data_IF_542897428557
#
_entry.id   IF_542897428557
#
_cell.length_a   1.000
_cell.length_b   1.000
_cell.length_c   1.000
_cell.angle_alpha   90.00
_cell.angle_beta   90.00
_cell.angle_gamma   90.00
#
_symmetry.space_group_name_H-M   'P 1'
#
loop_
_entity.id
_entity.type
_entity.pdbx_description
1 polymer ?
#
# COMPACT_ATOMS: atom_id res chain seq x y z
N UNK A 1 7.39 18.15 -14.26
CA UNK A 1 7.20 16.82 -14.78
C UNK A 1 7.64 16.05 -13.53
N UNK A 2 6.77 14.87 -13.18
CA UNK A 2 6.57 14.31 -11.93
C UNK A 2 7.96 13.19 -11.72
N UNK A 3 8.95 13.04 -10.85
CA UNK A 3 9.85 11.96 -10.79
C UNK A 3 9.62 11.15 -10.33
N UNK A 4 10.30 9.90 -10.55
CA UNK A 4 9.77 8.37 -9.83
C UNK A 4 10.20 8.84 -8.35
N UNK A 5 11.12 9.63 -7.72
CA UNK A 5 11.12 9.65 -5.91
C UNK A 5 10.30 10.77 -5.54
N UNK A 6 9.63 12.15 -6.39
CA UNK A 6 9.07 12.46 -5.73
C UNK A 6 7.45 11.84 -5.79
N UNK A 7 7.34 11.32 -6.82
CA UNK A 7 5.81 10.58 -6.98
C UNK A 7 5.56 9.42 -5.86
N UNK A 8 6.72 8.79 -5.73
CA UNK A 8 6.72 7.79 -5.14
C UNK A 8 6.89 8.23 -2.95
N UNK A 9 7.11 9.30 -3.14
CA UNK A 9 6.80 9.96 -1.88
C UNK A 9 6.06 10.71 -1.71
N UNK A 10 5.05 11.34 -2.30
CA UNK A 10 3.50 11.54 -2.58
C UNK A 10 2.97 10.15 -2.26
N UNK A 11 3.01 9.23 -3.00
CA UNK A 11 2.25 8.28 -2.46
C UNK A 11 2.30 7.54 -1.12
N UNK A 12 3.49 7.12 -0.84
CA UNK A 12 4.06 7.09 0.70
C UNK A 12 2.99 8.17 2.05
N UNK A 13 3.14 9.46 1.33
CA UNK A 13 2.93 10.42 2.01
C UNK A 13 1.00 10.18 2.42
N UNK A 14 0.69 9.38 0.89
CA UNK A 14 -0.60 9.56 0.62
C UNK A 14 -1.40 8.17 1.95
N UNK A 15 -0.58 7.10 1.53
CA UNK A 15 -1.07 5.51 2.61
C UNK A 15 -0.47 5.98 3.98
N UNK A 16 -0.15 7.18 4.05
CA UNK A 16 0.54 7.36 5.67
C UNK A 16 -0.32 8.21 6.53
N UNK A 17 -1.03 9.10 5.64
CA UNK A 17 -1.86 9.94 5.88
C UNK A 17 -3.52 9.28 6.27
N UNK A 18 -4.05 8.20 4.94
CA UNK A 18 -4.74 7.00 5.36
C UNK A 18 -4.73 6.36 6.63
N UNK A 19 -3.06 5.72 6.83
CA UNK A 19 -2.95 4.92 8.34
C UNK A 19 -3.45 5.68 9.21
N UNK A 20 -2.90 6.71 9.71
CA UNK A 20 -3.23 7.74 10.51
C UNK A 20 -4.57 8.19 10.64
N UNK A 21 -5.41 8.54 9.77
CA UNK A 21 -6.88 8.53 9.96
C UNK A 21 -7.65 7.53 10.49
N UNK A 22 -6.69 6.18 9.93
CA UNK A 22 -7.49 5.28 10.55
C UNK A 22 -7.88 5.16 12.04
N UNK A 23 -6.52 5.35 12.77
CA UNK A 23 -6.18 5.11 13.87
C UNK A 23 -6.78 6.22 14.67
N UNK A 24 -7.10 7.67 14.19
CA UNK A 24 -7.89 8.55 14.63
C UNK A 24 -8.93 8.74 14.84
N UNK A 25 -9.65 8.22 13.63
CA UNK A 25 -11.05 7.85 13.59
C UNK A 25 -11.97 6.92 14.03
N UNK A 26 -11.13 5.53 13.95
CA UNK A 26 -12.11 4.05 13.99
C UNK A 26 -11.49 3.85 15.30
N UNK A 27 -9.87 3.92 15.32
CA UNK A 27 -9.52 3.19 16.93
C UNK A 27 -10.12 4.22 18.03
N UNK A 28 -9.87 5.18 18.08
CA UNK A 28 -9.93 6.62 18.57
C UNK A 28 -11.55 5.97 19.78
N UNK A 29 -11.92 5.07 18.82
CA UNK A 29 -13.36 4.39 19.36
C UNK A 29 -13.36 3.23 19.84
N UNK A 30 -12.58 2.31 20.15
CA UNK A 30 -12.07 1.28 20.55
C UNK A 30 -13.04 0.02 21.44
N UNK A 31 -13.04 1.13 22.41
CA UNK A 31 -14.07 0.74 23.45
C UNK A 31 -15.46 0.73 23.22
N UNK A 32 -15.84 1.57 21.96
CA UNK A 32 -17.14 1.06 21.82
C UNK A 32 -17.30 -0.08 20.60
N UNK A 33 -16.35 -1.06 20.63
CA UNK A 33 -16.19 -1.51 19.54
C UNK A 33 -16.20 -3.14 19.71
N UNK A 34 -16.49 -4.45 18.89
CA UNK A 34 -16.18 -5.31 19.50
C UNK A 34 -14.76 -6.07 19.29
N UNK A 35 -14.02 -6.52 20.28
CA UNK A 35 -12.13 -6.84 20.18
C UNK A 35 -12.40 -7.16 18.52
N UNK A 36 -12.96 -8.43 18.00
CA UNK A 36 -12.35 -8.54 16.64
C UNK A 36 -12.60 -7.63 15.69
N UNK A 37 -13.55 -6.78 15.82
CA UNK A 37 -13.60 -5.62 14.74
C UNK A 37 -12.43 -4.59 14.98
N UNK A 38 -11.97 -4.51 16.39
CA UNK A 38 -10.98 -3.13 16.82
C UNK A 38 -9.82 -3.65 15.93
N UNK A 39 -9.20 -5.76 16.38
CA UNK A 39 -8.18 -6.39 15.33
C UNK A 39 -7.90 -6.05 14.40
N UNK A 40 -9.77 -6.19 13.27
CA UNK A 40 -9.59 -5.92 12.30
C UNK A 40 -8.86 -4.63 11.40
N UNK A 41 -9.52 -3.63 12.43
CA UNK A 41 -9.15 -2.54 12.08
C UNK A 41 -7.60 -1.96 12.33
N UNK A 42 -7.32 -2.62 13.14
CA UNK A 42 -5.76 -2.04 13.39
C UNK A 42 -4.77 -2.84 12.05
N UNK A 43 -5.62 -4.27 11.89
CA UNK A 43 -4.31 -4.48 10.78
C UNK A 43 -4.41 -4.04 9.43
N UNK A 44 -5.54 -3.41 9.13
CA UNK A 44 -5.41 -2.55 8.28
C UNK A 44 -5.22 -1.90 8.30
N UNK A 45 -4.84 -0.41 9.22
CA UNK A 45 -4.35 0.29 10.12
C UNK A 45 -2.39 -0.21 9.41
N UNK A 46 -2.25 -1.16 9.93
CA UNK A 46 -0.83 -1.75 9.99
C UNK A 46 -0.44 -2.20 8.62
N UNK A 47 -0.93 -2.50 7.66
CA UNK A 47 -0.74 -3.28 6.49
C UNK A 47 -0.92 -1.91 5.70
N UNK A 48 -1.72 -0.89 6.06
CA UNK A 48 -1.29 0.35 5.19
C UNK A 48 -0.65 0.97 5.26
N UNK A 49 0.15 1.30 6.48
CA UNK A 49 1.02 2.07 6.93
C UNK A 49 2.25 1.16 6.80
N UNK A 50 2.96 -0.09 6.88
CA UNK A 50 3.80 -0.76 6.26
C UNK A 50 3.95 -0.56 5.01
N UNK A 51 2.93 -0.51 3.63
CA UNK A 51 2.87 -0.43 2.60
C UNK A 51 3.52 1.17 2.23
N UNK A 52 3.07 2.09 3.34
CA UNK A 52 3.44 3.61 3.36
C UNK A 52 5.15 3.46 3.00
N UNK A 53 5.57 3.08 4.36
CA UNK A 53 6.91 3.38 4.62
C UNK A 53 7.78 2.57 3.74
N UNK A 54 7.37 1.13 3.22
CA UNK A 54 8.03 0.69 1.94
C UNK A 54 8.20 1.81 0.81
N UNK A 55 6.70 2.17 0.87
CA UNK A 55 7.04 2.91 -0.47
C UNK A 55 7.82 3.88 -0.57
N UNK A 56 8.16 4.67 0.66
CA UNK A 56 8.99 5.66 1.17
C UNK A 56 10.42 5.43 1.01
N UNK A 57 10.62 4.15 1.29
CA UNK A 57 12.03 3.48 1.27
C UNK A 57 12.53 3.64 0.00
N UNK A 58 11.54 3.14 -1.18
CA UNK A 58 12.03 2.96 -2.29
C UNK A 58 12.08 4.39 -3.06
N UNK A 59 11.13 5.14 -2.34
CA UNK A 59 11.55 7.06 -3.17
C UNK A 59 12.81 7.28 -2.64
N UNK A 60 13.16 6.91 -1.06
CA UNK A 60 14.42 7.74 -1.05
C UNK A 60 15.74 7.07 -1.78
N UNK A 61 15.80 5.85 -1.83
CA UNK A 61 16.58 4.98 -2.74
C UNK A 61 16.47 5.31 -4.40
N UNK A 62 15.09 5.80 -4.86
CA UNK A 62 15.24 6.33 -6.15
C UNK A 62 15.96 7.81 -6.06
N UNK A 63 15.87 8.81 -5.02
CA UNK A 63 16.65 10.15 -4.78
C UNK A 63 17.86 9.83 -4.76
N UNK A 64 18.42 8.27 -3.85
CA UNK A 64 20.35 8.55 -4.20
C UNK A 64 20.57 8.18 -5.23
N UNK A 65 19.39 7.71 -5.83
CA UNK A 65 20.51 6.84 -7.30
C UNK A 65 20.89 8.16 -8.44
N UNK A 66 20.05 9.17 -8.03
CA UNK A 66 20.25 10.50 -9.04
C UNK A 66 19.60 10.17 -10.62
N UNK A 67 18.69 9.66 -10.53
CA UNK A 67 18.17 9.13 -11.60
C UNK A 67 17.50 9.94 -12.23
N UNK A 68 17.95 10.95 -13.19
CA UNK A 68 17.18 12.08 -14.34
C UNK A 68 16.30 11.67 -15.16
N UNK A 69 16.19 10.71 -14.77
CA UNK A 69 15.24 9.79 -16.31
C UNK A 69 13.99 9.22 -16.44
N UNK A 70 12.96 8.81 -17.17
CA UNK A 70 11.50 8.21 -16.56
C UNK A 70 11.46 6.97 -16.29
N UNK A 71 12.60 6.60 -16.04
CA UNK A 71 12.78 5.06 -15.36
C UNK A 71 14.36 4.83 -14.58
N UNK A 72 13.85 3.84 -13.32
CA UNK A 72 14.90 3.72 -12.61
C UNK A 72 15.43 2.01 -11.56
N UNK A 73 16.30 1.52 -12.05
CA UNK A 73 16.20 -0.24 -11.30
C UNK A 73 16.76 0.71 -9.60
N UNK A 74 15.51 -0.02 -9.20
CA UNK A 74 15.94 -0.21 -7.67
C UNK A 74 16.75 -1.02 -7.28
N UNK A 75 16.24 -2.30 -8.22
CA UNK A 75 17.08 -3.51 -7.14
C UNK A 75 17.17 -4.56 -8.37
N UNK A 76 17.70 -5.82 -8.22
CA UNK A 76 17.33 -6.80 -9.22
C UNK A 76 15.90 -7.33 -9.60
N UNK A 77 15.46 -7.14 -10.65
CA UNK A 77 14.09 -7.42 -10.88
C UNK A 77 13.40 -5.99 -10.49
N UNK A 78 13.60 -5.38 -9.53
CA UNK A 78 12.84 -4.01 -9.25
C UNK A 78 13.11 -2.74 -10.10
N UNK A 79 11.76 -2.42 -10.71
CA UNK A 79 12.33 -1.57 -11.12
C UNK A 79 11.22 -0.25 -10.97
N UNK A 80 11.54 1.41 -11.09
CA UNK A 80 10.28 2.32 -11.15
C UNK A 80 10.33 3.53 -12.21
N UNK A 81 9.13 3.62 -12.67
CA UNK A 81 8.78 4.76 -13.69
C UNK A 81 7.90 5.70 -13.63
N UNK A 82 7.99 7.09 -14.06
CA UNK A 82 7.36 7.88 -13.61
C UNK A 82 6.59 8.11 -14.82
N UNK A 83 5.52 8.37 -15.15
CA UNK A 83 4.32 9.01 -16.49
C UNK A 83 3.95 10.01 -15.64
N UNK A 84 3.36 10.82 -16.98
CA UNK A 84 2.75 12.34 -16.39
C UNK A 84 1.90 12.67 -15.01
N UNK A 85 1.23 11.56 -14.88
CA UNK A 85 0.60 11.75 -13.79
C UNK A 85 0.13 10.47 -12.60
N UNK A 86 1.20 9.60 -13.21
CA UNK A 86 1.26 8.16 -12.34
C UNK A 86 2.92 7.69 -12.31
N UNK A 87 3.13 7.27 -10.79
CA UNK A 87 4.37 6.72 -10.64
C UNK A 87 3.97 5.36 -10.36
N UNK A 88 4.83 4.49 -11.30
CA UNK A 88 4.27 2.91 -10.85
C UNK A 88 6.15 2.24 -10.47
N UNK A 89 6.41 1.45 -9.69
CA UNK A 89 7.26 0.50 -9.86
C UNK A 89 6.60 -1.15 -9.55
N UNK A 90 7.69 -2.12 -10.47
CA UNK A 90 7.05 -3.10 -10.61
C UNK A 90 8.40 -4.12 -9.96
N UNK A 91 7.96 -5.02 -9.76
CA UNK A 91 8.99 -6.40 -9.24
C UNK A 91 8.52 -7.42 -9.97
N UNK A 92 9.45 -7.84 -11.13
CA UNK A 92 9.25 -8.62 -12.15
C UNK A 92 9.43 -10.03 -12.18
N UNK A 93 10.15 -10.44 -10.77
CA UNK A 93 10.87 -12.08 -10.57
C UNK A 93 11.30 -11.82 -8.94
N UNK A 94 10.70 -13.12 -8.43
CA UNK A 94 10.28 -14.33 -8.98
C UNK A 94 8.25 -14.32 -9.34
N UNK A 95 8.41 -12.74 -8.21
CA UNK A 95 6.54 -12.87 -8.73
C UNK A 95 6.51 -11.52 -9.13
N UNK A 96 5.58 -11.30 -9.81
CA UNK A 96 4.72 -10.03 -10.15
C UNK A 96 4.40 -9.43 -9.50
N UNK A 97 5.07 -7.87 -8.99
CA UNK A 97 4.16 -7.53 -8.46
C UNK A 97 3.74 -5.77 -8.95
N UNK A 98 3.36 -5.22 -9.01
CA UNK A 98 3.35 -3.94 -9.28
C UNK A 98 2.47 -2.65 -8.38
N UNK A 99 2.98 -1.51 -8.08
CA UNK A 99 2.06 -0.70 -7.06
C UNK A 99 2.10 0.70 -8.25
N UNK A 100 1.28 1.09 -8.09
CA UNK A 100 1.27 2.27 -8.78
C UNK A 100 0.46 3.71 -8.06
N UNK A 101 0.75 4.62 -8.25
CA UNK A 101 0.22 5.85 -7.77
C UNK A 101 -0.40 6.81 -8.48
N UNK A 102 -1.41 7.45 -8.55
CA UNK A 102 -2.04 8.59 -9.89
C UNK A 102 -1.91 9.44 -8.92
N UNK A 103 -1.27 10.60 -8.96
CA UNK A 103 -1.72 11.58 -8.10
C UNK A 103 -2.94 13.03 -8.64
N UNK A 104 -3.50 12.45 -9.39
CA UNK A 104 -4.74 13.25 -9.63
C UNK A 104 -5.63 12.81 -8.46
N UNK A 105 -5.68 11.52 -8.22
CA UNK A 105 -6.96 11.42 -7.48
C UNK A 105 -6.39 10.56 -6.30
N UNK A 106 -5.49 11.02 -5.84
CA UNK A 106 -4.08 10.32 -4.91
C UNK A 106 -5.06 8.71 -4.11
N UNK A 107 -4.67 8.34 -5.49
CA UNK A 107 -5.16 6.45 -5.64
C UNK A 107 -3.67 5.92 -5.66
N UNK A 108 -3.27 5.02 -4.45
CA UNK A 108 -2.53 4.04 -4.42
C UNK A 108 -2.86 2.63 -5.16
N UNK A 109 -2.90 2.03 -6.02
CA UNK A 109 -2.86 0.84 -6.68
C UNK A 109 -1.71 -0.47 -6.06
N UNK A 110 -2.43 -1.34 -6.15
CA UNK A 110 -1.37 -2.96 -5.18
C UNK A 110 -1.69 -3.97 -6.24
N UNK A 111 -0.84 -4.62 -7.19
CA UNK A 111 -1.85 -5.58 -7.82
C UNK A 111 -0.30 -6.61 -8.02
N UNK A 112 -0.83 -7.93 -7.67
CA UNK A 112 -0.30 -9.00 -8.45
C UNK A 112 -1.21 -10.00 -9.29
N UNK A 113 -0.55 -11.50 -9.73
CA UNK A 113 -1.33 -12.23 -10.58
C UNK A 113 -2.78 -12.14 -9.99
N UNK A 114 -3.37 -12.24 -8.50
CA UNK A 114 -4.77 -12.99 -7.92
C UNK A 114 -4.98 -12.21 -7.49
N UNK A 115 -4.64 -10.58 -7.03
CA UNK A 115 -4.90 -9.48 -6.09
C UNK A 115 -4.64 -7.99 -6.25
N UNK A 116 -5.75 -7.62 -6.28
CA UNK A 116 -5.74 -5.96 -6.64
C UNK A 116 -6.61 -5.28 -5.19
N UNK A 117 -5.99 -4.28 -5.03
CA UNK A 117 -6.12 -3.19 -4.20
C UNK A 117 -6.09 -1.74 -4.81
N UNK A 118 -7.06 -0.83 -4.50
CA UNK A 118 -6.45 0.26 -3.77
C UNK A 118 -7.16 1.07 -2.73
N UNK A 119 -6.07 2.22 -2.43
CA UNK A 119 -5.94 2.54 -1.32
C UNK A 119 -5.83 4.32 -1.73
N UNK A 120 -7.33 4.60 -1.15
CA UNK A 120 -7.21 6.79 -1.56
C UNK A 120 -7.87 6.65 -0.05
N UNK A 121 -7.64 8.17 0.17
CA UNK A 121 -8.35 8.83 1.33
C UNK A 121 -10.37 8.68 1.28
N UNK A 122 -10.19 7.73 2.20
CA UNK A 122 -11.66 7.52 1.85
C UNK A 122 -12.56 6.56 1.73
N UNK A 123 -11.60 5.83 0.54
CA UNK A 123 -12.06 4.57 0.06
C UNK A 123 -10.48 3.29 -0.33
N UNK A 124 -10.94 2.33 0.26
CA UNK A 124 -10.33 1.18 0.20
C UNK A 124 -11.17 0.06 -0.44
N UNK A 125 -10.56 -0.29 -1.79
CA UNK A 125 -11.19 -1.30 -2.65
C UNK A 125 -10.25 -2.48 -2.88
N UNK A 126 -10.64 -3.70 -2.09
CA UNK A 126 -9.66 -5.13 -2.53
C UNK A 126 -10.68 -6.18 -3.66
N UNK A 127 -10.00 -6.55 -4.20
CA UNK A 127 -10.65 -7.89 -5.23
C UNK A 127 -9.42 -8.91 -5.01
N UNK A 128 -10.07 -10.51 -5.07
CA UNK A 128 -8.76 -11.36 -5.24
C UNK A 128 -10.17 -12.47 -5.07
N UNK A 129 -9.67 -13.55 -6.36
CA UNK A 129 -10.74 -14.78 -6.72
C UNK A 129 -11.68 -14.97 -6.91
N UNK A 130 -12.58 -13.31 -7.27
CA UNK A 130 -13.68 -13.15 -7.20
C UNK A 130 -14.91 -12.70 -6.03
N UNK A 131 -13.85 -12.64 -4.87
CA UNK A 131 -14.36 -11.55 -3.84
C UNK A 131 -13.74 -10.01 -4.11
N UNK A 132 -13.93 -9.53 -3.92
CA UNK A 132 -14.21 -7.74 -3.91
C UNK A 132 -15.28 -7.02 -2.42
N UNK A 133 -14.34 -6.28 -2.07
CA UNK A 133 -14.77 -4.89 -1.03
C UNK A 133 -14.56 -3.90 -0.91
N UNK A 134 -15.49 -3.16 -1.11
CA UNK A 134 -15.46 -1.56 -1.07
C UNK A 134 -15.79 -0.80 0.31
N UNK A 135 -14.78 -0.45 0.96
CA UNK A 135 -15.28 0.40 1.83
C UNK A 135 -14.81 1.70 2.60
N UNK A 136 -15.38 2.72 3.18
CA UNK A 136 -14.70 3.60 3.96
C UNK A 136 -13.90 3.26 5.14
N UNK A 137 -12.42 3.32 5.25
CA UNK A 137 -11.26 3.30 6.08
C UNK A 137 -11.52 4.01 7.12
N UNK A 138 -12.64 4.98 7.15
CA UNK A 138 -12.44 5.55 8.57
C UNK A 138 -14.06 5.53 9.06
N UNK A 139 -14.95 4.50 8.39
CA UNK A 139 -15.95 4.08 8.60
C UNK A 139 -15.88 2.89 9.59
N UNK A 140 -16.42 3.22 11.30
CA UNK A 140 -16.64 1.79 11.87
C UNK A 140 -17.09 1.14 11.09
N UNK A 141 -18.36 1.58 10.75
CA UNK A 141 -19.63 0.92 10.78
C UNK A 141 -19.41 -0.15 9.41
N UNK A 142 -18.59 0.58 8.51
CA UNK A 142 -18.41 -0.09 7.07
C UNK A 142 -17.51 -2.05 8.00
N UNK A 143 -16.66 -1.78 8.69
CA UNK A 143 -16.08 -2.91 9.13
C UNK A 143 -16.90 -3.69 9.82
N UNK A 144 -17.94 -3.01 10.45
CA UNK A 144 -18.79 -4.06 11.25
C UNK A 144 -19.45 -4.82 10.34
N UNK A 145 -20.40 -3.73 9.27
CA UNK A 145 -20.97 -4.58 8.00
C UNK A 145 -20.11 -5.50 6.57
N UNK A 146 -19.30 -5.53 6.74
CA UNK A 146 -18.18 -6.03 5.71
C UNK A 146 -17.40 -6.86 6.58
N UNK A 147 -17.54 -7.21 7.81
CA UNK A 147 -16.35 -7.96 8.12
C UNK A 147 -15.64 -9.09 7.97
N UNK A 148 -16.66 -10.20 7.21
CA UNK A 148 -16.01 -10.95 6.84
C UNK A 148 -15.27 -11.03 5.53
N UNK A 149 -15.44 -10.23 4.22
CA UNK A 149 -14.99 -9.57 3.24
C UNK A 149 -13.48 -9.32 3.30
N UNK A 150 -13.57 -8.32 3.98
CA UNK A 150 -12.41 -7.16 4.71
C UNK A 150 -11.37 -8.13 4.86
N UNK A 151 -11.75 -9.07 6.16
CA UNK A 151 -11.53 -9.61 6.79
C UNK A 151 -10.44 -10.95 5.60
N UNK A 152 -10.79 -11.32 5.28
CA UNK A 152 -10.49 -12.41 3.80
C UNK A 152 -9.26 -11.48 2.88
N UNK A 153 -10.13 -10.31 2.64
CA UNK A 153 -9.32 -9.56 1.77
C UNK A 153 -7.87 -9.10 2.33
N UNK A 154 -8.16 -8.61 3.48
CA UNK A 154 -6.61 -8.25 4.21
C UNK A 154 -5.66 -9.32 4.31
N UNK A 155 -6.15 -10.55 4.40
CA UNK A 155 -5.27 -11.72 4.89
C UNK A 155 -4.20 -11.92 3.87
N UNK A 156 -5.21 -11.33 2.19
CA UNK A 156 -4.60 -11.82 1.07
C UNK A 156 -3.34 -10.69 0.80
N UNK A 157 -3.79 -9.23 1.68
CA UNK A 157 -2.87 -7.81 1.39
C UNK A 157 -1.64 -8.44 2.31
N UNK A 158 -1.40 -8.95 3.15
CA UNK A 158 -0.55 -9.04 4.23
C UNK A 158 -0.48 -10.28 3.38
N UNK A 159 -0.57 -11.82 2.98
CA UNK A 159 0.34 -12.38 2.28
C UNK A 159 1.37 -11.43 1.00
N UNK A 160 0.58 -10.56 0.32
CA UNK A 160 1.00 -9.95 -0.64
C UNK A 160 2.21 -9.41 0.04
N UNK A 161 2.32 -8.07 1.13
CA UNK A 161 3.20 -6.73 2.06
C UNK A 161 4.18 -8.21 1.96
N UNK A 162 3.78 -9.03 3.22
CA UNK A 162 4.39 -9.77 4.45
C UNK A 162 5.74 -10.62 3.76
N UNK A 163 5.40 -11.91 2.96
CA UNK A 163 5.55 -12.70 2.15
C UNK A 163 6.80 -12.59 1.22
N UNK A 164 6.18 -11.21 0.10
CA UNK A 164 6.48 -11.22 -1.18
C UNK A 164 7.77 -10.17 -1.28
N UNK A 165 6.92 -8.82 -0.52
CA UNK A 165 8.18 -7.67 -0.84
C UNK A 165 8.98 -7.41 0.23
N UNK A 166 8.75 -7.22 0.96
CA UNK A 166 9.99 -6.62 2.55
C UNK A 166 11.20 -7.86 2.50
N UNK A 167 10.40 -9.18 2.43
CA UNK A 167 11.67 -10.03 2.79
C UNK A 167 12.31 -9.81 1.42
N UNK A 168 12.10 -9.72 0.02
CA UNK A 168 12.66 -9.58 -0.83
C UNK A 168 13.48 -8.35 -1.19
N UNK A 169 13.20 -7.39 -0.94
CA UNK A 169 13.60 -6.04 -0.52
C UNK A 169 14.64 -5.64 0.94
N UNK A 170 14.60 -5.92 2.28
CA UNK A 170 15.48 -6.82 3.36
C UNK A 170 16.64 -7.14 2.87
N UNK A 171 16.98 -8.28 1.98
CA UNK A 171 17.67 -8.99 1.43
C UNK A 171 18.75 -8.39 0.30
N UNK A 172 18.04 -7.19 -0.67
CA UNK A 172 18.43 -6.86 -1.34
C UNK A 172 19.09 -5.60 -1.20
N UNK A 173 18.41 -4.62 -0.56
CA UNK A 173 18.11 -3.08 -0.55
C UNK A 173 19.36 -3.24 1.18
N UNK A 174 19.66 -4.04 1.89
CA UNK A 174 20.43 -3.27 2.94
C UNK A 174 18.93 -3.08 4.34
N UNK A 175 19.09 -3.91 5.48
CA UNK A 175 17.98 -3.20 6.50
C UNK A 175 17.50 -2.22 6.05
N UNK A 176 15.91 -2.17 5.57
CA UNK A 176 14.89 -1.68 5.19
C UNK A 176 13.98 -1.43 6.96
N UNK A 177 14.51 -0.17 7.21
CA UNK A 177 13.50 -0.20 8.43
C UNK A 177 12.14 0.15 7.90
N UNK A 178 11.53 -1.23 8.51
CA UNK A 178 10.19 -1.01 8.36
C UNK A 178 8.65 -0.84 9.38
#
# INVERSE_FOLDING_TARGET
MTSVSSGLLSASATLLDVAERIGSSVLKESGKMNSKVVNLVSRVREDVERLGKLVKALGEKAQSLQGSGEGVKLAPYLYAYALKNQVVFVKASPRRFMVSFNSDNREVWVSTSGFKAMISPGSIKMVSKGFSVEFNPYSKDDYVEKYNEIRFLVNELESVVNQKLIQSLNVKLGKISV
#
